data_IF_605606723770
#
_entry.id   IF_605606723770
#
_cell.length_a   1.000
_cell.length_b   1.000
_cell.length_c   1.000
_cell.angle_alpha   90.00
_cell.angle_beta   90.00
_cell.angle_gamma   90.00
#
_symmetry.space_group_name_H-M   'P 1'
#
loop_
_entity.id
_entity.type
_entity.pdbx_description
1 polymer ?
2 non-polymer ?
3 non-polymer ?
4 non-polymer ?
5 water ?
#
# COMPACT_ATOMS: atom_id res chain seq x y z
N UNK A 39 19.16 14.55 -6.69
CA UNK A 39 18.89 14.18 -8.14
C UNK A 39 17.38 14.18 -8.36
N UNK A 40 16.85 13.39 -9.31
CA UNK A 40 15.40 13.06 -9.40
C UNK A 40 15.11 11.87 -8.47
N UNK A 41 14.14 12.01 -7.56
CA UNK A 41 13.77 10.95 -6.59
C UNK A 41 13.06 9.82 -7.34
N UNK A 42 13.57 8.61 -7.18
CA UNK A 42 12.89 7.37 -7.65
C UNK A 42 11.77 7.04 -6.66
N UNK A 43 10.60 6.74 -7.19
CA UNK A 43 9.41 6.43 -6.39
C UNK A 43 9.11 4.94 -6.59
N UNK A 44 9.15 4.21 -5.50
CA UNK A 44 8.91 2.74 -5.52
C UNK A 44 7.77 2.46 -4.56
N UNK A 45 6.73 1.78 -5.02
CA UNK A 45 5.65 1.35 -4.13
C UNK A 45 5.98 -0.05 -3.63
N UNK A 46 5.77 -0.30 -2.36
CA UNK A 46 5.77 -1.66 -1.74
C UNK A 46 4.30 -2.11 -1.64
N UNK A 47 3.95 -3.16 -2.36
CA UNK A 47 2.57 -3.67 -2.43
C UNK A 47 2.50 -5.04 -1.79
N UNK A 48 1.35 -5.38 -1.25
CA UNK A 48 1.13 -6.73 -0.74
C UNK A 48 -0.06 -6.83 0.15
N UNK A 49 -0.46 -8.06 0.44
CA UNK A 49 -1.67 -8.34 1.24
C UNK A 49 -1.48 -7.84 2.65
N UNK A 50 -2.58 -7.71 3.39
CA UNK A 50 -2.57 -7.46 4.85
C UNK A 50 -1.58 -8.39 5.56
N UNK A 51 -0.67 -7.79 6.34
CA UNK A 51 0.34 -8.47 7.19
C UNK A 51 1.29 -9.33 6.35
N UNK A 52 1.44 -9.08 5.06
CA UNK A 52 2.53 -9.72 4.28
C UNK A 52 3.92 -9.34 4.86
N UNK A 53 4.08 -8.20 5.52
CA UNK A 53 5.40 -7.73 6.05
C UNK A 53 5.93 -6.45 5.42
N UNK A 54 5.03 -5.59 4.92
CA UNK A 54 5.39 -4.35 4.20
C UNK A 54 6.00 -3.34 5.17
N UNK A 55 5.35 -3.10 6.31
CA UNK A 55 5.84 -2.11 7.31
C UNK A 55 7.20 -2.59 7.82
N UNK A 56 7.29 -3.87 8.14
CA UNK A 56 8.57 -4.51 8.55
C UNK A 56 9.64 -4.26 7.49
N UNK A 57 9.34 -4.51 6.22
CA UNK A 57 10.32 -4.42 5.11
C UNK A 57 10.78 -2.96 4.96
N UNK A 58 9.81 -2.04 4.94
CA UNK A 58 10.09 -0.60 4.72
C UNK A 58 10.96 -0.04 5.87
N UNK A 59 10.73 -0.49 7.09
CA UNK A 59 11.50 -0.06 8.28
C UNK A 59 12.92 -0.66 8.23
N UNK A 60 13.07 -1.87 7.67
CA UNK A 60 14.41 -2.44 7.33
C UNK A 60 15.09 -1.52 6.30
N UNK A 61 14.47 -1.26 5.15
CA UNK A 61 15.09 -0.51 4.05
C UNK A 61 15.51 0.86 4.56
N UNK A 62 14.67 1.54 5.34
CA UNK A 62 14.97 2.97 5.62
C UNK A 62 16.35 3.09 6.30
N UNK A 63 16.68 2.13 7.15
CA UNK A 63 17.93 2.13 7.96
C UNK A 63 19.17 1.85 7.10
N UNK A 64 19.03 1.42 5.83
CA UNK A 64 20.19 0.86 5.08
C UNK A 64 20.90 1.93 4.25
N UNK A 65 20.32 3.11 4.05
CA UNK A 65 20.93 4.16 3.22
C UNK A 65 20.36 5.50 3.66
N UNK A 66 21.20 6.51 3.72
CA UNK A 66 20.76 7.91 3.93
C UNK A 66 20.05 8.39 2.65
N UNK A 67 20.21 7.72 1.53
CA UNK A 67 19.58 8.08 0.25
C UNK A 67 18.18 7.42 0.16
N UNK A 68 17.81 6.63 1.18
CA UNK A 68 16.50 5.91 1.18
C UNK A 68 15.59 6.42 2.27
N UNK A 69 14.37 6.81 1.88
CA UNK A 69 13.34 7.32 2.80
C UNK A 69 12.05 6.50 2.55
N UNK A 70 11.12 6.51 3.50
CA UNK A 70 9.87 5.70 3.40
C UNK A 70 8.68 6.60 3.71
N UNK A 71 7.55 6.34 3.07
CA UNK A 71 6.24 6.98 3.41
C UNK A 71 5.34 5.85 3.91
N UNK A 72 5.18 5.67 5.23
CA UNK A 72 4.24 4.73 5.80
C UNK A 72 2.82 5.05 5.33
N UNK A 73 2.03 4.01 5.21
CA UNK A 73 0.59 4.11 4.83
C UNK A 73 -0.17 4.80 5.96
N UNK A 74 -0.94 5.87 5.67
CA UNK A 74 -1.76 6.48 6.73
C UNK A 74 -2.64 5.47 7.49
N UNK A 75 -3.31 4.57 6.79
CA UNK A 75 -4.21 3.60 7.47
C UNK A 75 -3.39 2.79 8.47
N UNK A 76 -2.18 2.36 8.06
CA UNK A 76 -1.28 1.60 8.98
C UNK A 76 -1.00 2.46 10.21
N UNK A 77 -0.70 3.75 10.02
CA UNK A 77 -0.37 4.64 11.18
C UNK A 77 -1.61 4.82 12.06
N UNK A 78 -2.82 4.94 11.50
CA UNK A 78 -4.08 5.04 12.29
C UNK A 78 -4.27 3.78 13.13
N UNK A 79 -3.79 2.62 12.65
CA UNK A 79 -4.04 1.30 13.30
C UNK A 79 -3.06 1.06 14.46
N UNK A 80 -2.10 1.97 14.72
CA UNK A 80 -1.16 1.91 15.88
C UNK A 80 -1.82 1.07 16.99
N UNK A 91 -3.09 11.80 18.38
CA UNK A 91 -2.98 13.22 18.83
C UNK A 91 -3.19 14.16 17.63
N UNK A 92 -2.65 13.85 16.45
CA UNK A 92 -2.84 14.64 15.20
C UNK A 92 -4.33 14.57 14.75
N UNK A 93 -4.81 15.59 14.05
CA UNK A 93 -6.23 15.67 13.60
C UNK A 93 -6.46 14.49 12.64
N UNK A 94 -5.51 14.22 11.75
CA UNK A 94 -5.69 13.07 10.82
C UNK A 94 -5.77 11.77 11.65
N UNK A 95 -4.96 11.60 12.70
CA UNK A 95 -4.91 10.31 13.42
C UNK A 95 -6.23 10.12 14.19
N UNK A 96 -6.73 11.19 14.78
CA UNK A 96 -8.02 11.19 15.50
C UNK A 96 -9.13 10.82 14.51
N UNK A 97 -9.20 11.48 13.35
CA UNK A 97 -10.20 11.19 12.30
C UNK A 97 -10.03 9.73 11.86
N UNK A 98 -8.79 9.32 11.64
CA UNK A 98 -8.50 7.97 11.11
C UNK A 98 -8.87 6.89 12.10
N UNK A 99 -8.55 7.10 13.39
CA UNK A 99 -8.93 6.11 14.42
C UNK A 99 -10.43 6.00 14.55
N UNK A 100 -11.16 7.12 14.51
CA UNK A 100 -12.65 7.12 14.52
C UNK A 100 -13.17 6.40 13.28
N UNK A 101 -12.70 6.79 12.10
CA UNK A 101 -13.22 6.14 10.87
C UNK A 101 -12.99 4.62 10.86
N UNK A 102 -11.80 4.15 11.24
CA UNK A 102 -11.50 2.69 11.30
C UNK A 102 -12.46 1.96 12.23
N UNK A 103 -12.67 2.49 13.42
CA UNK A 103 -13.57 1.89 14.41
C UNK A 103 -14.98 1.82 13.84
N UNK A 104 -15.46 2.88 13.20
CA UNK A 104 -16.81 2.95 12.58
C UNK A 104 -16.90 1.92 11.44
N UNK A 105 -15.80 1.78 10.70
CA UNK A 105 -15.71 0.82 9.55
C UNK A 105 -15.95 -0.60 10.04
N UNK A 106 -15.33 -0.99 11.15
CA UNK A 106 -15.44 -2.36 11.70
C UNK A 106 -16.88 -2.59 12.12
N UNK A 107 -17.50 -1.56 12.71
CA UNK A 107 -18.93 -1.57 13.15
C UNK A 107 -19.88 -1.67 11.96
N UNK A 108 -19.69 -0.85 10.92
CA UNK A 108 -20.71 -0.74 9.84
C UNK A 108 -20.01 -0.35 8.54
N UNK A 109 -19.35 -1.31 7.86
CA UNK A 109 -18.63 -1.02 6.62
C UNK A 109 -19.47 -0.42 5.49
N UNK A 110 -20.77 -0.77 5.36
CA UNK A 110 -21.63 -0.30 4.28
C UNK A 110 -22.02 1.17 4.56
N UNK A 111 -21.78 1.68 5.74
CA UNK A 111 -22.01 3.10 6.02
C UNK A 111 -20.73 3.92 5.76
N UNK A 112 -19.56 3.37 6.08
CA UNK A 112 -18.32 4.18 6.26
C UNK A 112 -17.30 3.94 5.15
N UNK A 113 -17.49 2.96 4.25
CA UNK A 113 -16.46 2.58 3.26
C UNK A 113 -16.07 3.78 2.39
N UNK A 114 -17.03 4.51 1.88
CA UNK A 114 -16.74 5.64 0.96
C UNK A 114 -15.92 6.71 1.71
N UNK A 115 -16.34 7.06 2.92
CA UNK A 115 -15.71 8.09 3.75
C UNK A 115 -14.30 7.63 4.09
N UNK A 116 -14.15 6.40 4.57
CA UNK A 116 -12.81 5.80 4.88
C UNK A 116 -11.87 5.86 3.67
N UNK A 117 -12.32 5.32 2.54
CA UNK A 117 -11.45 5.17 1.35
C UNK A 117 -11.04 6.57 0.85
N UNK A 118 -11.95 7.55 0.83
CA UNK A 118 -11.60 8.89 0.36
C UNK A 118 -10.55 9.48 1.32
N UNK A 119 -10.73 9.36 2.62
CA UNK A 119 -9.76 9.94 3.59
C UNK A 119 -8.43 9.19 3.57
N UNK A 120 -8.45 7.87 3.41
CA UNK A 120 -7.21 7.09 3.33
C UNK A 120 -6.41 7.53 2.11
N UNK A 121 -7.07 7.73 0.98
CA UNK A 121 -6.37 8.08 -0.27
C UNK A 121 -5.88 9.54 -0.20
N UNK A 122 -6.73 10.48 0.22
CA UNK A 122 -6.28 11.89 0.48
C UNK A 122 -5.05 11.92 1.36
N UNK A 123 -5.09 11.20 2.49
CA UNK A 123 -4.05 11.19 3.53
C UNK A 123 -2.77 10.68 2.90
N UNK A 124 -2.89 9.69 2.03
CA UNK A 124 -1.70 9.09 1.40
C UNK A 124 -1.10 10.09 0.44
N UNK A 125 -1.91 10.74 -0.40
CA UNK A 125 -1.40 11.70 -1.42
C UNK A 125 -0.66 12.80 -0.64
N UNK A 126 -1.27 13.30 0.43
CA UNK A 126 -0.68 14.43 1.19
C UNK A 126 0.69 13.99 1.72
N UNK A 127 0.78 12.81 2.33
CA UNK A 127 2.00 12.26 2.96
C UNK A 127 3.07 11.99 1.90
N UNK A 128 2.68 11.41 0.76
CA UNK A 128 3.64 11.15 -0.36
C UNK A 128 4.18 12.49 -0.90
N UNK A 129 3.32 13.46 -1.16
CA UNK A 129 3.76 14.76 -1.70
C UNK A 129 4.68 15.47 -0.72
N UNK A 130 4.38 15.41 0.59
CA UNK A 130 5.18 16.05 1.67
C UNK A 130 6.61 15.45 1.68
N UNK A 131 6.72 14.13 1.65
CA UNK A 131 8.03 13.48 1.56
C UNK A 131 8.74 13.87 0.28
N UNK A 132 8.06 13.90 -0.85
CA UNK A 132 8.64 14.14 -2.18
C UNK A 132 9.18 15.57 -2.25
N UNK A 133 8.55 16.50 -1.55
CA UNK A 133 8.92 17.95 -1.53
C UNK A 133 9.82 18.28 -0.35
N UNK A 134 9.93 17.39 0.62
CA UNK A 134 10.56 17.69 1.91
C UNK A 134 11.93 17.06 1.96
N UNK A 135 12.08 15.85 1.43
CA UNK A 135 13.22 14.95 1.81
C UNK A 135 14.16 14.74 0.62
N UNK A 136 15.32 14.15 0.93
CA UNK A 136 16.29 13.58 -0.05
C UNK A 136 16.87 14.67 -0.97
N UNK A 137 16.93 15.93 -0.56
CA UNK A 137 17.37 17.00 -1.51
C UNK A 137 18.90 16.97 -1.67
N UNK A 138 19.66 16.45 -0.71
CA UNK A 138 21.15 16.38 -0.80
C UNK A 138 21.59 14.97 -1.22
N UNK A 139 20.68 14.07 -1.53
CA UNK A 139 20.99 12.64 -1.79
C UNK A 139 21.61 12.51 -3.19
N UNK A 140 22.54 11.57 -3.36
CA UNK A 140 23.12 11.29 -4.69
C UNK A 140 22.20 10.35 -5.47
N UNK A 141 21.68 9.28 -4.86
CA UNK A 141 20.78 8.32 -5.54
C UNK A 141 19.47 8.19 -4.76
N UNK A 142 18.61 9.22 -4.77
CA UNK A 142 17.46 9.26 -3.89
C UNK A 142 16.37 8.25 -4.29
N UNK A 143 15.88 7.52 -3.28
CA UNK A 143 14.74 6.55 -3.45
C UNK A 143 13.75 6.77 -2.31
N UNK A 144 12.49 6.93 -2.65
CA UNK A 144 11.38 7.02 -1.69
C UNK A 144 10.54 5.76 -1.88
N UNK A 145 10.47 4.95 -0.84
CA UNK A 145 9.64 3.73 -0.77
C UNK A 145 8.29 4.11 -0.16
N UNK A 146 7.25 3.95 -0.96
CA UNK A 146 5.84 4.12 -0.51
C UNK A 146 5.34 2.79 0.07
N UNK A 147 4.85 2.79 1.30
CA UNK A 147 4.01 1.67 1.81
C UNK A 147 2.64 1.75 1.10
N UNK A 148 2.45 0.92 0.07
CA UNK A 148 1.29 0.93 -0.84
C UNK A 148 1.13 2.24 -1.59
N UNK A 149 0.09 2.36 -2.40
CA UNK A 149 -0.01 3.43 -3.42
C UNK A 149 -1.48 3.86 -3.53
N UNK A 150 -1.71 4.92 -4.28
CA UNK A 150 -3.07 5.35 -4.65
C UNK A 150 -3.71 4.26 -5.53
N UNK A 151 -2.91 3.40 -6.19
CA UNK A 151 -3.46 2.32 -7.03
C UNK A 151 -3.98 1.17 -6.16
N UNK A 152 -3.28 0.79 -5.07
CA UNK A 152 -3.81 -0.26 -4.17
C UNK A 152 -5.08 0.27 -3.48
N UNK A 153 -5.10 1.56 -3.12
CA UNK A 153 -6.28 2.16 -2.47
C UNK A 153 -7.52 1.85 -3.33
N UNK A 154 -7.42 2.06 -4.65
CA UNK A 154 -8.57 2.01 -5.54
C UNK A 154 -8.79 0.55 -6.00
N UNK A 155 -7.76 -0.09 -6.54
CA UNK A 155 -7.90 -1.36 -7.30
C UNK A 155 -7.88 -2.56 -6.36
N UNK A 156 -7.42 -2.42 -5.12
CA UNK A 156 -7.45 -3.53 -4.13
C UNK A 156 -8.60 -3.23 -3.17
N UNK A 157 -8.47 -2.16 -2.41
CA UNK A 157 -9.34 -1.99 -1.22
C UNK A 157 -10.72 -1.45 -1.61
N UNK A 158 -10.77 -0.30 -2.26
CA UNK A 158 -12.06 0.37 -2.55
C UNK A 158 -12.87 -0.57 -3.47
N UNK A 159 -12.20 -1.17 -4.45
CA UNK A 159 -12.78 -2.16 -5.40
C UNK A 159 -13.38 -3.32 -4.61
N UNK A 160 -12.65 -3.86 -3.64
CA UNK A 160 -13.17 -5.00 -2.82
C UNK A 160 -14.40 -4.54 -2.05
N UNK A 161 -14.37 -3.31 -1.53
CA UNK A 161 -15.51 -2.83 -0.69
C UNK A 161 -16.75 -2.65 -1.59
N UNK A 162 -16.58 -2.18 -2.82
CA UNK A 162 -17.67 -2.14 -3.82
C UNK A 162 -18.18 -3.57 -4.08
N UNK A 163 -17.25 -4.49 -4.36
CA UNK A 163 -17.60 -5.91 -4.64
C UNK A 163 -18.31 -6.54 -3.45
N UNK A 164 -18.08 -6.12 -2.22
CA UNK A 164 -18.73 -6.67 -1.02
C UNK A 164 -20.04 -5.94 -0.70
N UNK A 165 -20.46 -5.00 -1.55
CA UNK A 165 -21.69 -4.16 -1.36
C UNK A 165 -21.55 -3.18 -0.20
N UNK A 166 -20.33 -2.88 0.24
CA UNK A 166 -20.08 -1.87 1.29
C UNK A 166 -20.08 -0.46 0.68
N UNK A 167 -19.91 -0.35 -0.62
CA UNK A 167 -20.24 0.90 -1.35
C UNK A 167 -21.30 0.54 -2.39
N UNK A 168 -22.30 1.41 -2.61
CA UNK A 168 -23.26 1.27 -3.74
C UNK A 168 -22.60 1.82 -5.01
N UNK A 169 -23.26 1.68 -6.15
CA UNK A 169 -22.71 2.07 -7.46
C UNK A 169 -22.35 3.57 -7.46
N UNK A 170 -23.21 4.42 -6.95
CA UNK A 170 -22.99 5.90 -6.92
C UNK A 170 -21.73 6.21 -6.10
N UNK A 171 -21.60 5.60 -4.93
CA UNK A 171 -20.43 5.79 -4.04
C UNK A 171 -19.18 5.37 -4.81
N UNK A 172 -19.23 4.24 -5.48
CA UNK A 172 -18.07 3.67 -6.21
C UNK A 172 -17.74 4.53 -7.43
N UNK A 173 -18.74 5.01 -8.20
CA UNK A 173 -18.53 5.90 -9.35
C UNK A 173 -18.02 7.27 -8.86
N UNK A 174 -18.59 7.82 -7.78
CA UNK A 174 -18.06 9.11 -7.21
C UNK A 174 -16.59 8.90 -6.80
N UNK A 175 -16.30 7.81 -6.12
CA UNK A 175 -14.93 7.49 -5.67
C UNK A 175 -13.99 7.42 -6.88
N UNK A 176 -14.35 6.69 -7.94
CA UNK A 176 -13.42 6.56 -9.11
C UNK A 176 -13.22 7.92 -9.80
N UNK A 177 -14.29 8.69 -9.95
CA UNK A 177 -14.25 10.06 -10.54
C UNK A 177 -13.30 10.95 -9.72
N UNK A 178 -13.45 10.93 -8.39
CA UNK A 178 -12.66 11.66 -7.37
C UNK A 178 -11.20 11.23 -7.52
N UNK A 179 -10.97 9.93 -7.58
CA UNK A 179 -9.60 9.36 -7.71
C UNK A 179 -8.96 9.76 -9.05
N UNK A 180 -9.69 9.65 -10.15
CA UNK A 180 -9.18 9.90 -11.52
C UNK A 180 -8.74 11.35 -11.57
N UNK A 181 -9.55 12.25 -11.00
CA UNK A 181 -9.29 13.70 -10.99
C UNK A 181 -8.23 14.07 -9.94
N UNK A 182 -8.31 13.55 -8.70
CA UNK A 182 -7.47 13.91 -7.51
C UNK A 182 -6.01 13.54 -7.82
N UNK A 183 -5.79 12.50 -8.63
CA UNK A 183 -4.43 12.01 -9.01
C UNK A 183 -3.89 12.81 -10.19
N UNK A 184 -4.76 13.33 -11.06
CA UNK A 184 -4.32 14.15 -12.21
C UNK A 184 -4.04 15.60 -11.75
N UNK A 185 -4.79 16.09 -10.77
CA UNK A 185 -4.62 17.47 -10.26
C UNK A 185 -3.62 17.51 -9.10
N UNK A 188 3.02 12.94 -13.97
CA UNK A 188 2.58 13.40 -12.62
C UNK A 188 3.68 13.13 -11.58
N UNK A 189 3.56 13.80 -10.43
CA UNK A 189 4.61 13.94 -9.41
C UNK A 189 4.74 12.64 -8.59
N UNK A 190 3.64 11.91 -8.38
CA UNK A 190 3.65 10.63 -7.61
C UNK A 190 3.77 9.41 -8.53
N UNK A 191 3.89 9.55 -9.86
CA UNK A 191 3.99 8.38 -10.79
C UNK A 191 5.17 7.49 -10.36
N UNK A 192 4.97 6.19 -10.42
CA UNK A 192 5.91 5.21 -9.82
C UNK A 192 6.97 4.88 -10.87
N UNK A 193 8.22 4.73 -10.42
CA UNK A 193 9.32 4.19 -11.24
C UNK A 193 9.33 2.65 -11.17
N UNK A 194 8.78 2.07 -10.11
CA UNK A 194 8.79 0.62 -9.89
C UNK A 194 7.84 0.21 -8.78
N UNK A 195 7.47 -1.05 -8.77
CA UNK A 195 6.66 -1.68 -7.70
C UNK A 195 7.41 -2.90 -7.20
N UNK A 196 7.46 -3.03 -5.89
CA UNK A 196 7.98 -4.24 -5.23
C UNK A 196 6.76 -4.92 -4.62
N UNK A 197 6.47 -6.11 -5.13
CA UNK A 197 5.36 -6.95 -4.66
C UNK A 197 5.86 -7.96 -3.61
N UNK A 198 5.49 -7.80 -2.36
CA UNK A 198 5.80 -8.76 -1.29
C UNK A 198 4.70 -9.80 -1.33
N UNK A 199 5.00 -10.93 -1.94
CA UNK A 199 4.01 -11.99 -2.25
C UNK A 199 4.04 -13.00 -1.11
N UNK A 200 2.95 -13.11 -0.35
CA UNK A 200 2.76 -14.10 0.73
C UNK A 200 1.44 -14.85 0.54
N UNK A 201 1.36 -16.09 1.00
CA UNK A 201 0.10 -16.88 0.90
C UNK A 201 -0.94 -16.26 1.84
N UNK A 202 -2.24 -16.38 1.53
CA UNK A 202 -3.26 -15.99 2.51
C UNK A 202 -2.99 -16.55 3.91
N UNK A 203 -2.55 -17.81 4.02
CA UNK A 203 -2.27 -18.48 5.33
C UNK A 203 -1.15 -17.77 6.09
N UNK A 204 -0.05 -17.41 5.39
CA UNK A 204 1.07 -16.63 5.98
C UNK A 204 0.52 -15.34 6.57
N UNK A 205 -0.28 -14.62 5.78
CA UNK A 205 -0.85 -13.29 6.18
C UNK A 205 -1.78 -13.49 7.38
N UNK A 206 -2.63 -14.54 7.38
CA UNK A 206 -3.51 -14.84 8.54
C UNK A 206 -2.65 -15.07 9.79
N UNK A 207 -1.58 -15.85 9.65
CA UNK A 207 -0.64 -16.12 10.78
C UNK A 207 0.01 -14.81 11.24
N UNK A 208 0.42 -13.96 10.29
CA UNK A 208 1.04 -12.65 10.61
C UNK A 208 0.03 -11.68 11.23
N UNK A 209 -1.25 -11.70 10.83
CA UNK A 209 -2.25 -10.92 11.62
C UNK A 209 -2.21 -11.39 13.08
N UNK A 210 -2.20 -12.69 13.30
CA UNK A 210 -2.11 -13.30 14.66
C UNK A 210 -0.84 -12.80 15.36
N UNK A 211 0.34 -12.93 14.73
CA UNK A 211 1.59 -12.40 15.34
C UNK A 211 1.41 -10.94 15.74
N UNK A 212 0.86 -10.08 14.87
CA UNK A 212 0.83 -8.62 15.12
C UNK A 212 -0.10 -8.28 16.31
N UNK A 213 -1.20 -9.02 16.45
CA UNK A 213 -2.07 -9.00 17.65
C UNK A 213 -3.02 -7.81 17.74
N UNK A 214 -3.30 -7.07 16.66
CA UNK A 214 -4.29 -5.94 16.78
C UNK A 214 -5.66 -6.57 17.05
N UNK A 215 -6.33 -6.16 18.12
CA UNK A 215 -7.58 -6.83 18.61
C UNK A 215 -8.61 -6.83 17.48
N UNK A 216 -8.82 -5.67 16.85
CA UNK A 216 -9.85 -5.46 15.78
C UNK A 216 -9.61 -6.44 14.62
N UNK A 217 -8.39 -6.91 14.37
CA UNK A 217 -8.08 -7.71 13.15
C UNK A 217 -8.22 -9.22 13.38
N UNK A 218 -8.35 -9.68 14.63
CA UNK A 218 -8.24 -11.14 14.90
C UNK A 218 -9.46 -11.87 14.32
N UNK A 219 -10.53 -11.15 14.00
CA UNK A 219 -11.74 -11.72 13.39
C UNK A 219 -11.68 -11.77 11.88
N UNK A 220 -10.69 -11.12 11.26
CA UNK A 220 -10.58 -11.15 9.77
C UNK A 220 -10.38 -12.59 9.33
N UNK A 221 -11.25 -13.09 8.44
CA UNK A 221 -11.19 -14.48 7.99
C UNK A 221 -10.32 -14.74 6.75
N UNK A 222 -9.81 -15.96 6.64
CA UNK A 222 -8.91 -16.39 5.54
C UNK A 222 -9.52 -16.01 4.19
N UNK A 223 -10.85 -16.18 4.06
CA UNK A 223 -11.62 -15.91 2.80
C UNK A 223 -11.39 -14.48 2.31
N UNK A 224 -11.38 -13.50 3.21
CA UNK A 224 -11.15 -12.07 2.88
C UNK A 224 -9.73 -11.92 2.32
N UNK A 225 -8.77 -12.51 3.02
CA UNK A 225 -7.33 -12.44 2.60
C UNK A 225 -7.16 -13.13 1.27
N UNK A 226 -7.84 -14.26 1.05
CA UNK A 226 -7.84 -14.96 -0.26
C UNK A 226 -8.32 -14.00 -1.36
N UNK A 227 -9.40 -13.26 -1.10
CA UNK A 227 -9.91 -12.32 -2.12
C UNK A 227 -8.89 -11.22 -2.44
N UNK A 228 -8.29 -10.61 -1.41
CA UNK A 228 -7.25 -9.56 -1.61
C UNK A 228 -6.03 -10.16 -2.34
N UNK A 229 -5.67 -11.39 -1.97
CA UNK A 229 -4.52 -12.09 -2.61
C UNK A 229 -4.78 -12.20 -4.11
N UNK A 230 -5.97 -12.66 -4.50
CA UNK A 230 -6.35 -12.85 -5.91
C UNK A 230 -6.20 -11.53 -6.67
N UNK A 231 -6.67 -10.43 -6.08
CA UNK A 231 -6.58 -9.10 -6.71
C UNK A 231 -5.11 -8.72 -6.93
N UNK A 232 -4.25 -8.94 -5.94
CA UNK A 232 -2.81 -8.61 -6.08
C UNK A 232 -2.20 -9.48 -7.18
N UNK A 233 -2.51 -10.77 -7.18
CA UNK A 233 -1.98 -11.68 -8.24
C UNK A 233 -2.45 -11.18 -9.60
N UNK A 234 -3.75 -10.86 -9.78
CA UNK A 234 -4.29 -10.35 -11.07
C UNK A 234 -3.58 -9.06 -11.46
N UNK A 235 -3.31 -8.18 -10.50
CA UNK A 235 -2.77 -6.83 -10.83
C UNK A 235 -1.27 -6.92 -11.11
N UNK A 236 -0.51 -7.59 -10.25
CA UNK A 236 0.96 -7.46 -10.23
C UNK A 236 1.68 -8.70 -10.78
N UNK A 237 1.06 -9.87 -10.85
CA UNK A 237 1.77 -11.09 -11.35
C UNK A 237 1.33 -11.39 -12.78
N UNK A 238 0.03 -11.61 -12.99
CA UNK A 238 -0.62 -11.88 -14.31
C UNK A 238 -0.73 -10.58 -15.10
N UNK A 239 -0.80 -9.43 -14.42
CA UNK A 239 -0.93 -8.10 -15.07
C UNK A 239 -2.19 -8.10 -15.95
N UNK A 240 -3.24 -8.83 -15.51
CA UNK A 240 -4.57 -8.94 -16.18
C UNK A 240 -5.49 -7.78 -15.81
N UNK A 241 -5.35 -7.22 -14.59
CA UNK A 241 -6.25 -6.16 -14.06
C UNK A 241 -6.03 -4.88 -14.88
N UNK A 242 -7.10 -4.35 -15.48
CA UNK A 242 -7.08 -3.09 -16.26
C UNK A 242 -7.27 -1.93 -15.27
N UNK A 243 -6.50 -0.87 -15.44
CA UNK A 243 -6.60 0.36 -14.63
C UNK A 243 -6.77 1.51 -15.59
N UNK A 244 -6.96 2.69 -15.03
CA UNK A 244 -7.19 3.93 -15.79
C UNK A 244 -5.88 4.73 -15.83
N UNK A 245 -4.73 4.08 -15.55
CA UNK A 245 -3.38 4.72 -15.54
C UNK A 245 -2.47 3.93 -16.49
N UNK A 246 -2.48 4.34 -17.76
CA UNK A 246 -1.89 3.55 -18.88
C UNK A 246 -0.43 3.19 -18.56
N UNK A 247 0.31 4.14 -17.97
CA UNK A 247 1.77 4.03 -17.70
C UNK A 247 2.04 2.81 -16.79
N UNK A 248 1.11 2.44 -15.90
CA UNK A 248 1.24 1.29 -14.96
C UNK A 248 1.56 -0.01 -15.71
N UNK A 249 1.05 -0.22 -16.93
CA UNK A 249 1.30 -1.51 -17.66
C UNK A 249 2.80 -1.67 -17.96
N UNK A 250 3.52 -0.55 -18.03
CA UNK A 250 4.96 -0.46 -18.38
C UNK A 250 5.83 -0.38 -17.12
N UNK A 251 5.27 -0.17 -15.93
CA UNK A 251 6.10 0.01 -14.70
C UNK A 251 6.70 -1.34 -14.34
N UNK A 252 8.03 -1.40 -14.16
CA UNK A 252 8.67 -2.63 -13.71
C UNK A 252 8.19 -3.09 -12.34
N UNK A 253 8.07 -4.40 -12.18
CA UNK A 253 7.60 -5.01 -10.91
C UNK A 253 8.66 -6.03 -10.49
N UNK A 254 9.08 -5.93 -9.25
CA UNK A 254 9.92 -6.95 -8.58
C UNK A 254 9.04 -7.76 -7.64
N UNK A 255 8.86 -9.05 -7.88
CA UNK A 255 8.09 -9.91 -6.95
C UNK A 255 9.04 -10.62 -5.97
N UNK A 256 8.84 -10.44 -4.68
CA UNK A 256 9.64 -11.09 -3.61
C UNK A 256 8.72 -12.03 -2.84
N UNK A 257 9.15 -13.28 -2.71
CA UNK A 257 8.44 -14.26 -1.87
C UNK A 257 8.82 -14.02 -0.43
N UNK A 258 7.87 -13.63 0.42
CA UNK A 258 8.16 -13.29 1.83
C UNK A 258 7.45 -14.30 2.74
N UNK A 259 7.12 -15.50 2.25
CA UNK A 259 6.54 -16.54 3.15
C UNK A 259 7.50 -16.92 4.26
N UNK A 260 8.79 -17.06 3.96
CA UNK A 260 9.82 -17.31 5.00
C UNK A 260 10.03 -16.00 5.76
N UNK A 261 10.06 -16.08 7.09
CA UNK A 261 10.44 -14.99 8.02
C UNK A 261 11.76 -14.33 7.58
N UNK A 262 11.82 -13.00 7.51
CA UNK A 262 13.01 -12.29 6.96
C UNK A 262 13.54 -11.27 7.97
N UNK A 263 12.95 -11.16 9.15
CA UNK A 263 13.30 -10.03 10.04
C UNK A 263 14.79 -10.08 10.40
N UNK A 264 15.37 -11.27 10.54
CA UNK A 264 16.79 -11.50 10.93
C UNK A 264 17.59 -12.02 9.75
N UNK A 265 16.98 -12.11 8.57
CA UNK A 265 17.59 -12.76 7.41
C UNK A 265 17.00 -12.13 6.15
N UNK A 266 17.35 -10.88 5.88
CA UNK A 266 16.74 -10.14 4.76
C UNK A 266 17.78 -9.78 3.70
N UNK A 267 19.05 -10.20 3.84
CA UNK A 267 20.10 -9.73 2.92
C UNK A 267 19.78 -10.10 1.47
N UNK A 268 19.25 -11.32 1.16
CA UNK A 268 18.93 -11.74 -0.23
C UNK A 268 17.81 -10.86 -0.79
N UNK A 269 16.80 -10.52 0.00
CA UNK A 269 15.69 -9.63 -0.42
C UNK A 269 16.27 -8.26 -0.79
N UNK A 270 17.10 -7.71 0.08
CA UNK A 270 17.66 -6.36 -0.19
C UNK A 270 18.57 -6.39 -1.41
N UNK A 271 19.35 -7.47 -1.59
CA UNK A 271 20.17 -7.58 -2.81
C UNK A 271 19.27 -7.49 -4.03
N UNK A 272 18.10 -8.16 -4.00
CA UNK A 272 17.17 -8.13 -5.15
C UNK A 272 16.67 -6.70 -5.37
N UNK A 273 16.38 -6.00 -4.25
CA UNK A 273 15.95 -4.58 -4.32
C UNK A 273 17.05 -3.73 -4.96
N UNK A 274 18.31 -3.86 -4.51
CA UNK A 274 19.42 -3.06 -5.09
C UNK A 274 19.61 -3.39 -6.58
N UNK A 275 19.52 -4.63 -7.01
CA UNK A 275 19.63 -4.99 -8.44
C UNK A 275 18.49 -4.34 -9.24
N UNK A 276 17.28 -4.38 -8.69
CA UNK A 276 16.06 -3.89 -9.35
C UNK A 276 16.22 -2.37 -9.53
N UNK A 277 16.62 -1.68 -8.46
CA UNK A 277 16.85 -0.21 -8.45
C UNK A 277 17.87 0.18 -9.55
N UNK A 278 18.95 -0.59 -9.72
CA UNK A 278 20.00 -0.30 -10.73
C UNK A 278 19.41 -0.40 -12.13
N UNK A 279 18.30 -1.11 -12.34
CA UNK A 279 17.72 -1.28 -13.69
C UNK A 279 16.83 -0.08 -13.99
N UNK A 280 16.45 0.71 -12.99
CA UNK A 280 15.49 1.84 -13.17
C UNK A 280 16.27 3.11 -13.50
#
# INVERSE_FOLDING_TARGET
MGSSHHHHHHSSGLVPRGSHMATPPKRSSPSFSASSEGTRIKKISIEGNIAAGKSTFVNILKQLSEDWEVVPEPVARWSNVQSTQDEFEELTMEQKNGGNVLQMMYEKPERWSFTFQTYACLSRIRAQLASLNGKLKDAEKPVLFFERSVYSDRYIFASNLYESESMNETEWTIYQDWHDWMNNQFGQSLELDGIIYLQATPETCLHRIYLRGRNEEQGIPLEYLEKLHYKHESWLLHRTLKTNFDYLQEVPILTLDVNEDFKDKYESLVEKVKEFLSTL
#
